data_IF_277499424562
#
_entry.id   IF_277499424562
#
_cell.length_a   1.000
_cell.length_b   1.000
_cell.length_c   1.000
_cell.angle_alpha   90.00
_cell.angle_beta   90.00
_cell.angle_gamma   90.00
#
_symmetry.space_group_name_H-M   'P 1'
#
loop_
_entity.id
_entity.type
_entity.pdbx_description
1 polymer ?
#
# COMPACT_ATOMS: atom_id res chain seq x y z
N UNK A 1 -7.59 6.51 -7.34
CA UNK A 1 -8.46 6.20 -6.60
C UNK A 1 -8.40 7.68 -5.68
N UNK A 2 -8.33 8.70 -5.06
CA UNK A 2 -7.95 9.14 -3.83
C UNK A 2 -8.74 8.51 -2.60
N UNK A 3 -7.59 8.70 -1.75
CA UNK A 3 -7.84 8.10 0.12
C UNK A 3 -7.09 9.25 1.16
N UNK A 4 -7.67 9.55 2.01
CA UNK A 4 -7.02 10.40 2.65
C UNK A 4 -6.24 9.68 4.21
N UNK A 5 -4.92 9.93 4.16
CA UNK A 5 -4.12 9.01 5.05
C UNK A 5 -3.85 10.22 6.37
N UNK A 6 -3.28 9.20 7.34
CA UNK A 6 -3.04 10.36 8.11
C UNK A 6 -1.63 10.72 7.91
N UNK A 7 -1.03 11.92 8.50
CA UNK A 7 0.07 12.51 8.38
C UNK A 7 1.30 11.98 8.70
N UNK A 8 0.55 11.39 9.87
CA UNK A 8 1.97 10.46 10.30
C UNK A 8 2.19 9.10 9.99
N UNK A 9 1.40 8.58 9.23
CA UNK A 9 1.41 7.37 8.42
C UNK A 9 2.32 7.99 7.03
N UNK A 10 1.83 8.39 6.73
CA UNK A 10 2.69 9.23 5.07
C UNK A 10 3.76 9.59 5.20
N UNK A 11 4.30 10.81 6.31
CA UNK A 11 5.69 10.77 6.79
C UNK A 11 6.35 9.30 6.87
N UNK A 12 5.97 8.67 7.91
CA UNK A 12 6.56 7.49 8.19
C UNK A 12 7.15 6.27 7.34
N UNK A 13 6.32 6.75 5.89
CA UNK A 13 6.97 6.60 4.63
C UNK A 13 7.29 6.67 3.46
N UNK A 14 7.04 8.13 3.83
CA UNK A 14 8.15 8.97 2.58
C UNK A 14 9.46 9.54 3.04
N UNK A 15 9.80 9.35 4.66
CA UNK A 15 11.02 9.34 5.14
C UNK A 15 11.23 8.57 5.86
N UNK A 16 11.36 7.02 5.23
CA UNK A 16 12.37 5.58 5.85
C UNK A 16 13.69 5.65 5.09
N UNK A 17 14.46 5.20 6.35
CA UNK A 17 15.95 5.21 5.01
C UNK A 17 15.75 4.66 3.97
N UNK A 18 16.42 5.08 3.01
CA UNK A 18 16.71 4.29 1.51
C UNK A 18 17.54 3.35 1.18
N UNK A 19 17.90 3.04 2.49
CA UNK A 19 19.30 1.59 2.66
C UNK A 19 18.18 0.65 3.04
N UNK A 20 16.95 0.86 4.17
CA UNK A 20 16.56 0.29 4.95
C UNK A 20 15.39 -0.74 4.02
N UNK A 21 15.04 -1.40 4.63
CA UNK A 21 13.72 -2.58 3.87
C UNK A 21 12.43 -1.07 4.02
N UNK A 22 12.38 -1.52 2.17
CA UNK A 22 11.44 -0.79 1.97
C UNK A 22 9.98 -1.28 2.20
N UNK A 23 9.01 0.18 1.90
CA UNK A 23 7.55 -0.32 2.65
C UNK A 23 6.27 -0.54 1.50
N UNK A 24 5.50 -0.90 1.31
CA UNK A 24 4.45 -0.26 0.31
C UNK A 24 3.17 -0.07 0.84
N UNK A 25 2.61 0.96 0.53
CA UNK A 25 1.28 1.13 1.36
C UNK A 25 0.15 0.34 0.61
N UNK A 26 -0.74 -0.66 0.97
CA UNK A 26 -1.71 -1.43 0.51
C UNK A 26 -2.70 -1.10 1.06
N UNK A 27 -3.81 -0.48 0.67
CA UNK A 27 -5.22 -0.46 0.90
C UNK A 27 -6.37 -0.95 0.35
N UNK A 28 -6.95 -1.68 1.17
CA UNK A 28 -8.14 -2.37 1.45
C UNK A 28 -9.37 -2.03 1.37
N UNK A 29 -10.15 -1.73 -0.22
CA UNK A 29 -11.08 -1.36 -0.09
C UNK A 29 -12.41 -2.58 0.26
N UNK A 30 -13.42 -2.39 1.47
CA UNK A 30 -14.30 -3.11 1.93
C UNK A 30 -15.57 -2.31 1.81
N UNK A 31 -16.85 -3.41 1.55
CA UNK A 31 -18.24 -2.84 1.32
C UNK A 31 -18.44 -2.05 2.78
N UNK A 32 -19.43 -1.11 2.48
CA UNK A 32 -20.43 -0.64 3.71
C UNK A 32 -20.56 -1.73 5.25
N UNK A 33 -21.40 -2.56 4.31
CA UNK A 33 -21.63 -3.69 5.73
C UNK A 33 -20.64 -4.77 5.51
N UNK A 34 -19.91 -4.59 7.13
CA UNK A 34 -18.84 -5.56 7.24
C UNK A 34 -19.39 -7.34 6.71
N UNK A 35 -21.09 -7.85 6.99
CA UNK A 35 -21.08 -9.01 6.91
C UNK A 35 -21.18 -9.06 5.13
N UNK A 36 -20.43 -7.98 4.48
CA UNK A 36 -20.24 -9.00 3.00
C UNK A 36 -18.53 -8.45 2.38
N UNK A 37 -17.59 -8.36 3.64
CA UNK A 37 -16.46 -8.18 3.36
C UNK A 37 -16.05 -9.89 2.91
N UNK A 38 -16.42 -10.52 3.78
CA UNK A 38 -15.80 -12.15 3.22
C UNK A 38 -16.85 -12.91 3.74
N UNK A 39 -16.80 -13.90 2.51
CA UNK A 39 -17.64 -14.94 2.58
C UNK A 39 -16.68 -16.21 2.66
N UNK A 40 -17.29 -17.16 3.20
CA UNK A 40 -15.92 -18.06 3.71
C UNK A 40 -17.15 -19.49 3.62
N UNK A 41 -16.35 -20.77 3.04
CA UNK A 41 -17.47 -21.96 2.85
C UNK A 41 -16.03 -22.83 2.85
N UNK A 42 -16.24 -24.68 2.57
CA UNK A 42 -15.48 -25.53 2.84
C UNK A 42 -14.45 -24.97 1.45
N UNK A 43 -15.08 -24.85 0.38
CA UNK A 43 -14.27 -24.88 -0.68
C UNK A 43 -13.18 -23.23 -0.70
N UNK A 44 -13.55 -22.24 -0.81
CA UNK A 44 -13.10 -21.38 -0.45
C UNK A 44 -13.26 -20.32 0.34
N UNK A 45 -12.16 -19.14 0.33
CA UNK A 45 -12.56 -17.82 1.06
C UNK A 45 -12.66 -16.21 0.04
N UNK A 46 -13.73 -15.98 0.02
CA UNK A 46 -13.95 -14.99 -0.83
C UNK A 46 -14.20 -13.38 0.03
N UNK A 47 -12.98 -12.59 -0.50
CA UNK A 47 -12.97 -11.14 0.06
C UNK A 47 -13.63 -10.32 -1.20
N UNK A 48 -14.99 -9.37 -0.38
CA UNK A 48 -15.37 -8.61 -1.75
C UNK A 48 -14.65 -7.39 -2.28
N UNK A 49 -14.53 -7.19 -3.11
CA UNK A 49 -14.01 -5.51 -3.35
C UNK A 49 -12.28 -5.98 -3.43
N UNK A 50 -11.32 -5.07 -3.72
CA UNK A 50 -9.96 -5.70 -3.49
C UNK A 50 -8.83 -4.73 -2.84
N UNK A 51 -8.03 -5.21 -2.86
CA UNK A 51 -6.57 -4.22 -2.21
C UNK A 51 -6.28 -3.52 -3.08
N UNK A 52 -5.79 -2.45 -3.48
CA UNK A 52 -4.70 -1.49 -4.25
C UNK A 52 -3.35 -0.95 -3.41
N UNK A 53 -2.32 -1.14 -4.47
CA UNK A 53 -0.87 -0.78 -3.52
C UNK A 53 -0.17 0.25 -4.23
N UNK A 54 0.43 1.24 -3.56
CA UNK A 54 1.33 2.47 -4.52
C UNK A 54 2.69 2.20 -3.20
N UNK A 55 3.72 2.24 -3.79
CA UNK A 55 4.85 2.51 -2.96
C UNK A 55 4.90 4.45 -2.78
N UNK A 56 5.27 5.26 -1.53
CA UNK A 56 5.23 6.40 -1.52
C UNK A 56 6.10 7.30 -0.91
N UNK A 57 6.37 8.53 -2.42
CA UNK A 57 7.72 8.90 -1.90
C UNK A 57 7.19 10.64 -2.26
N UNK A 58 8.34 11.49 -2.10
CA UNK A 58 7.78 12.85 -1.91
C UNK A 58 8.25 13.62 -0.34
N UNK A 59 8.13 14.96 -0.42
CA UNK A 59 8.26 15.15 0.75
C UNK A 59 7.38 15.25 2.11
N UNK A 60 8.13 15.16 3.25
CA UNK A 60 7.39 15.12 4.64
C UNK A 60 6.41 16.14 4.56
N UNK A 61 4.93 16.28 5.74
CA UNK A 61 4.30 17.12 5.55
C UNK A 61 4.39 17.64 7.31
N UNK A 62 4.20 18.85 7.59
CA UNK A 62 4.96 19.48 8.98
C UNK A 62 3.87 19.47 9.93
N UNK A 63 3.05 19.43 9.32
CA UNK A 63 1.59 19.53 10.23
C UNK A 63 0.80 18.20 11.06
N UNK A 64 1.52 17.41 12.01
CA UNK A 64 1.13 16.02 12.54
C UNK A 64 -0.31 16.13 12.98
N UNK A 65 -1.05 15.56 12.66
CA UNK A 65 -2.78 15.31 12.95
C UNK A 65 -3.17 16.09 12.68
N UNK A 66 -3.14 16.31 10.98
CA UNK A 66 -3.91 16.14 10.14
C UNK A 66 -4.58 15.26 9.11
N UNK A 67 -4.84 14.75 8.11
CA UNK A 67 -5.06 14.15 7.35
C UNK A 67 -3.95 14.65 5.74
N UNK A 68 -3.49 13.90 4.86
CA UNK A 68 -2.96 13.76 3.70
C UNK A 68 -4.09 13.29 2.32
N UNK A 69 -4.08 13.88 1.67
CA UNK A 69 -5.15 12.96 0.55
C UNK A 69 -3.86 12.82 -0.44
N UNK A 70 -3.74 11.47 -0.81
CA UNK A 70 -3.42 10.71 -2.03
C UNK A 70 -4.20 9.84 -2.86
N UNK A 71 -3.05 9.84 -4.43
CA UNK A 71 -4.03 9.00 -5.28
C UNK A 71 -3.20 8.03 -5.32
N UNK A 72 -4.19 6.98 -5.45
CA UNK A 72 -3.62 5.49 -6.19
C UNK A 72 -4.27 5.21 -6.82
N UNK A 73 -3.42 4.54 -7.73
CA UNK A 73 -3.44 4.07 -9.58
C UNK A 73 -4.70 2.67 -9.30
N UNK A 74 -5.59 3.39 -9.99
CA UNK A 74 -6.73 1.75 -9.82
C UNK A 74 -6.58 0.49 -10.85
N UNK A 75 -5.28 0.61 -11.76
CA UNK A 75 -4.19 -0.42 -12.04
C UNK A 75 -3.95 -1.25 -11.51
N UNK A 76 -3.40 -0.80 -10.28
CA UNK A 76 -2.43 -0.93 -9.08
C UNK A 76 -3.26 -1.88 -8.16
N UNK A 77 -4.30 -2.82 -8.54
CA UNK A 77 -4.66 -4.07 -7.65
C UNK A 77 -3.28 -5.08 -7.29
N UNK A 78 -3.66 -5.38 -5.95
CA UNK A 78 -2.74 -6.13 -5.61
C UNK A 78 -3.28 -7.97 -5.69
N UNK A 79 -2.54 -8.23 -7.04
CA UNK A 79 -2.75 -9.93 -7.70
C UNK A 79 -1.56 -10.51 -6.76
N UNK A 80 -1.27 -11.62 -7.13
CA UNK A 80 -0.05 -12.72 -6.70
C UNK A 80 0.76 -12.12 -7.59
N UNK A 81 0.73 -11.43 -9.05
CA UNK A 81 1.62 -11.13 -9.81
C UNK A 81 2.37 -9.76 -9.27
N UNK A 82 1.02 -8.69 -9.31
CA UNK A 82 2.12 -7.46 -9.15
C UNK A 82 2.60 -7.69 -7.37
N UNK A 83 2.64 -8.31 -6.32
CA UNK A 83 3.52 -8.64 -5.53
C UNK A 83 4.52 -8.88 -5.34
N UNK A 84 4.91 -10.14 -6.40
CA UNK A 84 6.12 -10.86 -7.28
C UNK A 84 6.98 -9.74 -7.34
N UNK A 85 6.35 -8.83 -8.48
CA UNK A 85 6.90 -7.60 -8.84
C UNK A 85 7.17 -6.93 -8.02
N UNK A 86 6.50 -6.10 -7.04
CA UNK A 86 7.02 -5.62 -5.97
C UNK A 86 8.11 -5.54 -5.36
N UNK A 87 7.79 -7.33 -4.92
CA UNK A 87 9.48 -7.62 -3.94
C UNK A 87 10.45 -7.88 -5.04
N UNK A 88 10.18 -8.14 -6.76
CA UNK A 88 11.79 -8.40 -7.39
C UNK A 88 12.13 -6.98 -7.33
N UNK A 89 11.36 -5.82 -7.62
CA UNK A 89 11.78 -4.40 -7.88
C UNK A 89 12.50 -3.99 -6.14
N UNK A 90 12.33 -4.93 -4.93
CA UNK A 90 12.90 -4.02 -3.85
C UNK A 90 13.87 -4.40 -3.76
N UNK A 91 13.99 -5.80 -4.24
CA UNK A 91 15.56 -6.86 -4.48
C UNK A 91 16.64 -6.04 -5.34
N UNK A 92 16.09 -5.57 -6.61
CA UNK A 92 17.02 -5.00 -7.50
C UNK A 92 17.59 -3.56 -6.35
N UNK A 93 16.20 -3.10 -5.99
CA UNK A 93 16.91 -1.83 -5.55
C UNK A 93 17.97 -1.56 -4.23
N UNK A 94 17.45 -2.67 -3.56
CA UNK A 94 18.78 -3.40 -2.62
C UNK A 94 20.09 -3.56 -3.24
N UNK A 95 20.18 -4.40 -4.33
CA UNK A 95 21.27 -4.85 -4.86
C UNK A 95 22.16 -3.49 -5.14
N UNK A 96 21.49 -2.34 -6.24
CA UNK A 96 22.07 -0.95 -6.22
C UNK A 96 22.33 -0.20 -5.21
N UNK A 97 21.77 -0.24 -4.23
CA UNK A 97 22.66 0.59 -2.59
C UNK A 97 23.56 -0.22 -2.30
N UNK A 98 23.60 -1.30 -2.67
CA UNK A 98 25.11 -2.19 -1.71
C UNK A 98 26.14 -1.84 -3.30
N UNK A 99 25.96 -1.39 -4.32
CA UNK A 99 27.32 -1.30 -5.27
C UNK A 99 27.41 0.07 -4.73
#
# INVERSE_FOLDING_TARGET
MAYSIETKTYNDLVTRDPEGIGAVLILLCVPDDPAKWVEVCEEYIRMQRCCYYTVLSGDPVAHEGSNKKILIDRTNVLTPDALIGLLANERERKARAAS
#
